data_IF_227985832959
#
_entry.id   IF_227985832959
#
_cell.length_a   1.000
_cell.length_b   1.000
_cell.length_c   1.000
_cell.angle_alpha   90.00
_cell.angle_beta   90.00
_cell.angle_gamma   90.00
#
_symmetry.space_group_name_H-M   'P 1'
#
loop_
_entity.id
_entity.type
_entity.pdbx_description
1 polymer ?
#
# COMPACT_ATOMS: atom_id res chain seq x y z
N UNK A 1 -7.83 -39.28 -15.39
CA UNK A 1 -6.50 -38.75 -15.59
C UNK A 1 -6.10 -38.54 -14.29
N UNK A 2 -5.04 -39.29 -13.33
CA UNK A 2 -4.86 -39.27 -11.86
C UNK A 2 -3.81 -37.88 -11.76
N UNK A 3 -4.41 -37.20 -10.66
CA UNK A 3 -3.99 -36.31 -10.45
C UNK A 3 -2.68 -37.06 -9.59
N UNK A 4 -1.20 -36.86 -10.13
CA UNK A 4 -0.18 -37.00 -9.48
C UNK A 4 0.14 -35.95 -8.01
N UNK A 5 -0.84 -36.55 -6.93
CA UNK A 5 0.07 -35.97 -5.96
C UNK A 5 1.51 -35.38 -5.84
N UNK A 6 2.72 -34.81 -6.16
CA UNK A 6 3.86 -34.59 -5.55
C UNK A 6 3.73 -34.46 -3.62
N UNK A 7 3.29 -35.62 -3.26
CA UNK A 7 3.15 -35.36 -2.00
C UNK A 7 4.44 -35.29 -0.74
N UNK A 8 5.92 -34.57 -1.57
CA UNK A 8 6.43 -34.98 -0.64
C UNK A 8 7.79 -34.12 -1.17
N UNK A 9 8.82 -33.47 -0.04
CA UNK A 9 9.99 -32.61 0.00
C UNK A 9 10.68 -33.09 -1.85
N UNK A 10 10.79 -31.91 -2.66
CA UNK A 10 11.79 -32.22 -3.55
C UNK A 10 12.80 -32.04 -3.05
N UNK A 11 13.89 -32.99 -2.65
CA UNK A 11 15.06 -32.76 -2.53
C UNK A 11 15.85 -32.93 -3.76
N UNK A 12 16.70 -32.27 -3.75
CA UNK A 12 17.76 -31.91 -4.31
C UNK A 12 19.30 -32.22 -4.07
N UNK A 13 19.63 -33.28 -3.84
CA UNK A 13 20.87 -33.69 -3.30
C UNK A 13 21.26 -33.31 -1.98
N UNK A 14 22.20 -34.02 -1.48
CA UNK A 14 23.11 -33.88 -0.18
C UNK A 14 23.89 -32.35 0.08
N UNK A 15 23.77 -31.75 1.37
CA UNK A 15 24.81 -31.04 1.92
C UNK A 15 26.06 -31.09 1.50
N UNK A 16 27.08 -29.65 1.74
CA UNK A 16 28.25 -30.09 1.62
C UNK A 16 28.80 -29.62 2.59
N UNK A 17 29.72 -30.87 3.60
CA UNK A 17 29.60 -30.38 4.64
C UNK A 17 30.95 -29.68 4.96
N UNK A 18 31.71 -28.86 5.60
CA UNK A 18 32.51 -28.41 5.70
C UNK A 18 33.48 -28.90 6.66
N UNK A 19 32.93 -30.15 7.63
CA UNK A 19 33.65 -31.04 8.60
C UNK A 19 32.77 -32.99 8.33
N UNK A 20 33.40 -33.47 7.93
CA UNK A 20 32.79 -35.06 8.19
C UNK A 20 33.43 -35.99 7.10
N UNK A 21 32.66 -36.81 6.55
CA UNK A 21 32.49 -37.50 5.26
C UNK A 21 31.73 -36.30 4.42
N UNK A 22 32.50 -36.39 3.21
CA UNK A 22 31.47 -35.66 1.89
C UNK A 22 30.54 -36.95 0.87
N UNK A 23 29.63 -36.68 0.53
CA UNK A 23 28.70 -35.78 1.00
C UNK A 23 27.78 -35.69 2.25
N UNK A 24 27.01 -35.05 2.97
CA UNK A 24 26.28 -35.38 4.76
C UNK A 24 25.26 -35.82 4.39
N UNK A 25 24.87 -36.52 5.18
CA UNK A 25 23.56 -37.05 5.27
C UNK A 25 22.59 -36.12 5.05
N UNK A 26 22.21 -34.76 5.92
CA UNK A 26 21.46 -33.66 5.33
C UNK A 26 21.74 -33.87 4.09
N UNK A 27 19.94 -33.38 4.02
CA UNK A 27 19.54 -33.52 1.94
C UNK A 27 19.13 -31.75 2.38
N UNK A 28 19.21 -31.09 1.34
CA UNK A 28 18.66 -29.82 0.98
C UNK A 28 17.15 -30.10 0.11
N UNK A 29 16.08 -29.84 1.08
CA UNK A 29 14.93 -29.28 0.85
C UNK A 29 14.61 -27.55 0.04
N UNK A 30 14.76 -27.96 -1.40
CA UNK A 30 14.97 -26.55 -2.59
C UNK A 30 13.84 -26.46 -3.14
N UNK A 31 12.80 -27.50 -2.88
CA UNK A 31 11.40 -27.31 -4.01
C UNK A 31 10.77 -25.46 -3.66
N UNK A 32 11.30 -25.00 -4.61
CA UNK A 32 10.53 -23.57 -4.83
C UNK A 32 9.64 -23.69 -6.44
N UNK A 33 8.41 -23.37 -5.83
CA UNK A 33 7.59 -22.95 -7.31
C UNK A 33 7.71 -21.41 -7.90
N UNK A 34 7.88 -21.39 -9.13
CA UNK A 34 7.31 -19.58 -9.56
C UNK A 34 5.91 -19.39 -9.67
N UNK A 35 5.34 -18.57 -8.87
CA UNK A 35 4.13 -18.30 -8.41
C UNK A 35 3.99 -16.84 -9.37
N UNK A 36 3.12 -16.55 -10.33
CA UNK A 36 3.31 -14.83 -10.40
C UNK A 36 1.24 -14.17 -10.16
N UNK A 37 1.07 -13.35 -10.06
CA UNK A 37 0.08 -12.93 -9.87
C UNK A 37 0.01 -11.71 -10.37
N UNK A 38 -0.70 -10.35 -10.81
CA UNK A 38 -1.38 -9.38 -11.27
C UNK A 38 -2.06 -8.18 -10.49
N UNK A 39 -2.14 -7.01 -10.44
CA UNK A 39 -3.16 -6.31 -10.23
C UNK A 39 -3.21 -5.15 -11.36
N UNK A 40 -4.27 -4.98 -11.86
CA UNK A 40 -4.90 -3.87 -12.49
C UNK A 40 -5.47 -2.62 -12.03
N UNK A 41 -4.78 -1.59 -12.18
CA UNK A 41 -5.46 0.01 -11.41
C UNK A 41 -5.57 0.95 -12.74
N UNK A 42 -6.45 1.65 -12.61
CA UNK A 42 -6.57 2.94 -13.32
C UNK A 42 -6.25 4.34 -12.52
N UNK A 43 -6.91 5.58 -13.58
CA UNK A 43 -6.60 6.65 -13.16
C UNK A 43 -7.72 6.71 -12.24
N UNK A 44 -9.17 6.45 -12.11
CA UNK A 44 -9.97 6.23 -11.43
C UNK A 44 -9.88 6.19 -9.80
N UNK A 45 -9.01 5.17 -9.77
CA UNK A 45 -8.94 4.20 -8.40
C UNK A 45 -7.94 5.41 -7.43
N UNK A 46 -6.79 6.05 -8.31
CA UNK A 46 -5.93 6.95 -7.26
C UNK A 46 -6.50 8.29 -7.70
N UNK A 47 -7.28 9.00 -8.35
CA UNK A 47 -7.28 10.58 -8.51
C UNK A 47 -8.54 10.78 -7.70
N UNK A 48 -7.90 11.42 -6.64
CA UNK A 48 -8.52 12.52 -5.43
C UNK A 48 -8.78 13.91 -5.48
N UNK A 49 -9.88 14.38 -5.79
CA UNK A 49 -9.92 16.28 -5.48
C UNK A 49 -10.02 16.36 -4.74
N UNK A 50 -9.36 18.05 -4.85
CA UNK A 50 -9.23 18.49 -3.52
C UNK A 50 -10.64 19.03 -3.40
N UNK A 51 -10.98 18.74 -2.07
CA UNK A 51 -12.27 18.81 -0.98
C UNK A 51 -11.73 19.17 0.48
N UNK A 52 -11.67 20.83 0.95
CA UNK A 52 -11.34 21.44 1.85
C UNK A 52 -11.86 20.71 3.26
N UNK A 53 -12.77 20.18 2.78
CA UNK A 53 -14.54 20.50 3.92
C UNK A 53 -14.83 18.84 3.97
N UNK A 54 -14.08 17.73 2.92
CA UNK A 54 -14.82 16.31 2.73
C UNK A 54 -14.73 15.45 4.43
N UNK A 55 -14.12 15.93 5.70
CA UNK A 55 -13.80 15.39 6.61
C UNK A 55 -14.26 16.15 7.45
N UNK A 56 -14.10 17.15 7.92
CA UNK A 56 -14.73 18.06 8.96
C UNK A 56 -15.03 19.60 8.22
N UNK A 57 -15.84 20.32 8.59
CA UNK A 57 -16.25 21.27 7.65
C UNK A 57 -15.87 22.91 9.12
N UNK A 58 -15.22 23.94 8.72
CA UNK A 58 -15.20 25.32 9.20
C UNK A 58 -16.54 25.92 10.45
N UNK A 59 -17.96 25.27 9.77
CA UNK A 59 -19.01 25.81 10.21
C UNK A 59 -19.17 24.87 11.33
N UNK A 60 -19.04 23.59 11.45
CA UNK A 60 -18.78 22.60 12.52
C UNK A 60 -17.70 22.61 13.54
N UNK A 61 -16.98 23.64 13.17
CA UNK A 61 -15.52 23.54 13.78
C UNK A 61 -15.07 25.12 14.08
N UNK A 62 -15.67 25.48 14.83
CA UNK A 62 -15.77 27.00 15.12
C UNK A 62 -13.93 27.47 16.12
N UNK A 63 -13.89 29.10 16.76
CA UNK A 63 -12.72 29.37 17.13
C UNK A 63 -13.27 28.24 18.59
N UNK A 64 -12.46 27.87 19.38
CA UNK A 64 -12.41 27.28 20.69
C UNK A 64 -12.44 26.05 20.93
N UNK A 65 -12.69 25.61 19.25
CA UNK A 65 -12.56 23.76 19.12
C UNK A 65 -11.43 23.07 19.35
N UNK A 66 -11.50 21.82 20.70
CA UNK A 66 -10.49 21.67 20.74
C UNK A 66 -10.74 19.84 20.25
N UNK A 67 -11.79 19.08 20.27
CA UNK A 67 -12.14 18.33 19.53
C UNK A 67 -13.04 18.30 18.24
N UNK A 68 -12.36 17.99 16.66
CA UNK A 68 -13.48 18.31 15.74
C UNK A 68 -14.27 17.14 15.38
N UNK A 69 -15.33 17.82 15.13
CA UNK A 69 -16.95 17.36 15.07
C UNK A 69 -16.51 17.18 13.11
N UNK A 70 -16.39 15.83 13.06
CA UNK A 70 -16.40 15.12 11.82
C UNK A 70 -17.77 15.87 10.82
N UNK A 71 -18.04 15.24 9.42
CA UNK A 71 -19.14 15.68 8.77
C UNK A 71 -20.02 13.97 9.08
N UNK A 72 -19.43 13.01 9.13
CA UNK A 72 -20.08 11.58 9.71
C UNK A 72 -19.19 11.07 11.09
N UNK A 73 -19.99 10.07 11.22
CA UNK A 73 -18.74 9.26 12.42
C UNK A 73 -17.76 8.03 12.22
N UNK A 74 -17.28 8.26 10.87
CA UNK A 74 -16.47 7.97 10.18
C UNK A 74 -15.93 7.68 8.64
N UNK A 75 -15.68 9.12 8.31
CA UNK A 75 -15.38 9.54 6.80
C UNK A 75 -14.43 8.22 6.24
N UNK A 76 -14.88 7.94 5.29
CA UNK A 76 -14.10 7.82 4.40
C UNK A 76 -13.14 8.71 3.86
N UNK A 77 -12.15 8.92 3.61
CA UNK A 77 -10.99 9.73 3.03
C UNK A 77 -11.16 9.71 1.92
N UNK A 78 -10.49 8.84 1.02
CA UNK A 78 -10.05 9.28 -0.50
C UNK A 78 -11.65 9.95 -1.06
N UNK A 79 -12.51 9.32 -0.44
CA UNK A 79 -13.93 9.27 -1.22
C UNK A 79 -14.06 8.70 -2.65
N UNK A 80 -12.79 7.54 -2.90
CA UNK A 80 -12.76 6.82 -4.05
C UNK A 80 -13.81 5.89 -4.03
N UNK A 81 -14.64 5.25 -5.30
CA UNK A 81 -15.88 3.95 -5.38
C UNK A 81 -14.72 3.35 -6.60
N UNK A 82 -13.98 2.69 -6.34
CA UNK A 82 -12.92 1.73 -7.23
C UNK A 82 -13.41 0.47 -8.65
N UNK A 83 -13.61 0.71 -9.30
CA UNK A 83 -13.95 -0.18 -10.37
C UNK A 83 -13.89 -1.79 -10.30
N UNK A 84 -12.62 -2.06 -9.03
CA UNK A 84 -12.44 -3.61 -8.68
C UNK A 84 -12.95 -3.28 -7.11
N UNK A 85 -13.58 -2.27 -6.79
CA UNK A 85 -14.11 -2.61 -5.08
C UNK A 85 -12.82 -2.58 -3.77
N UNK A 86 -11.75 -2.48 -4.71
CA UNK A 86 -10.96 -2.50 -3.53
C UNK A 86 -10.46 -1.20 -3.05
N UNK A 87 -9.98 -0.86 -1.47
CA UNK A 87 -9.49 -0.17 -0.58
C UNK A 87 -8.38 0.87 -1.00
N UNK A 88 -9.13 2.27 -0.33
CA UNK A 88 -7.85 3.27 -0.56
C UNK A 88 -7.27 3.85 0.45
N UNK A 89 -6.68 4.76 0.64
CA UNK A 89 -6.42 5.39 2.11
C UNK A 89 -5.30 6.93 1.40
N UNK A 90 -5.81 8.05 1.95
CA UNK A 90 -5.48 9.24 1.44
C UNK A 90 -4.59 10.38 2.21
N UNK A 91 -3.53 11.12 2.18
CA UNK A 91 -3.56 11.92 3.33
C UNK A 91 -4.69 13.03 3.47
N UNK A 92 -4.19 13.39 4.68
CA UNK A 92 -5.35 14.56 5.07
C UNK A 92 -5.12 15.88 5.01
N UNK A 93 -5.87 16.94 5.30
CA UNK A 93 -5.45 18.20 5.22
C UNK A 93 -6.42 19.12 6.47
N UNK A 94 -5.69 19.79 6.75
CA UNK A 94 -6.04 21.01 8.40
C UNK A 94 -5.85 21.99 7.50
N UNK A 95 -6.78 23.00 7.41
CA UNK A 95 -7.02 24.70 7.01
C UNK A 95 -7.88 25.06 7.97
N UNK A 96 -7.10 26.34 8.78
CA UNK A 96 -7.33 27.21 9.78
C UNK A 96 -7.54 28.67 9.07
N UNK A 97 -8.43 28.87 9.76
CA UNK A 97 -8.85 30.69 9.93
C UNK A 97 -7.79 31.69 10.19
N UNK A 98 -7.09 31.35 11.36
CA UNK A 98 -6.01 31.92 12.29
C UNK A 98 -4.85 31.25 12.44
N UNK A 99 -4.06 31.96 13.67
CA UNK A 99 -2.46 31.04 13.87
C UNK A 99 -2.73 29.78 14.56
N UNK A 100 -2.97 28.41 14.12
CA UNK A 100 -2.72 27.21 15.18
C UNK A 100 -1.72 27.10 14.75
N UNK A 101 -0.73 27.40 14.26
CA UNK A 101 0.57 26.58 14.37
C UNK A 101 1.48 26.58 16.19
N UNK A 102 0.88 26.65 16.86
CA UNK A 102 1.44 26.66 18.25
C UNK A 102 0.38 25.37 19.06
N UNK A 103 -0.82 24.64 17.96
CA UNK A 103 -1.03 23.64 18.26
C UNK A 103 -0.72 22.28 17.91
N UNK A 104 -0.75 21.42 18.28
CA UNK A 104 -0.84 19.77 17.71
C UNK A 104 -2.49 19.53 17.57
N UNK A 105 -2.11 18.76 16.63
CA UNK A 105 -3.68 17.90 16.00
C UNK A 105 -4.11 16.62 16.12
N UNK A 106 -3.57 15.94 16.80
CA UNK A 106 -3.45 13.99 16.63
C UNK A 106 -4.85 13.74 16.30
N UNK A 107 -4.80 13.10 14.68
CA UNK A 107 -5.38 12.60 13.82
C UNK A 107 -5.51 10.96 14.18
N UNK A 108 -6.61 10.26 14.36
CA UNK A 108 -6.90 9.14 14.92
C UNK A 108 -7.90 8.44 13.53
N UNK A 109 -7.61 7.05 13.15
CA UNK A 109 -8.22 6.67 12.10
C UNK A 109 -7.34 5.06 11.26
N UNK A 110 -7.41 4.62 10.40
CA UNK A 110 -7.51 3.65 9.90
C UNK A 110 -6.73 3.81 8.60
N UNK A 111 -5.83 2.87 8.14
CA UNK A 111 -4.76 2.88 7.28
C UNK A 111 -5.58 1.94 6.35
N UNK A 112 -5.03 1.57 4.97
CA UNK A 112 -5.96 1.01 4.44
C UNK A 112 -5.96 -0.38 4.08
N UNK A 113 -5.40 -1.44 5.30
CA UNK A 113 -5.66 -2.40 5.78
C UNK A 113 -6.79 -2.53 6.58
N UNK A 114 -7.37 -1.72 7.44
CA UNK A 114 -8.47 -0.95 8.62
C UNK A 114 -6.77 -1.43 10.15
N UNK A 115 -5.93 -0.70 9.88
CA UNK A 115 -4.96 -1.05 10.98
C UNK A 115 -5.10 0.32 11.61
N UNK A 116 -5.41 0.79 12.95
CA UNK A 116 -5.43 1.45 13.67
C UNK A 116 -3.73 2.51 13.41
N UNK A 117 -4.39 4.15 12.97
CA UNK A 117 -3.05 4.78 13.09
C UNK A 117 -3.19 6.34 13.57
N UNK A 118 -2.32 6.61 13.89
CA UNK A 118 -2.54 7.80 14.58
C UNK A 118 -1.49 8.86 13.81
N UNK A 119 -1.34 10.50 13.59
CA UNK A 119 -0.60 11.09 12.87
C UNK A 119 -0.80 12.20 14.08
N UNK A 120 0.23 13.31 14.30
CA UNK A 120 -0.06 14.35 15.35
C UNK A 120 0.77 15.78 14.14
N UNK A 121 -0.17 16.22 13.53
CA UNK A 121 -0.14 17.60 12.54
C UNK A 121 0.04 18.75 13.49
N UNK A 122 1.18 19.47 13.10
CA UNK A 122 1.46 20.68 13.45
C UNK A 122 0.22 21.44 13.04
N UNK A 123 -0.16 22.10 13.79
CA UNK A 123 -1.47 23.21 13.62
C UNK A 123 -1.32 24.44 12.34
N UNK A 124 -2.34 24.71 11.13
CA UNK A 124 -2.02 25.42 9.98
C UNK A 124 -1.95 26.91 10.83
N UNK A 125 -1.14 27.50 9.98
CA UNK A 125 -1.16 29.46 10.06
C UNK A 125 -1.75 30.35 9.15
N UNK A 126 -2.94 30.15 9.16
CA UNK A 126 -4.02 31.14 8.53
C UNK A 126 -4.23 30.28 6.74
N UNK A 127 -3.38 28.87 6.83
CA UNK A 127 -2.98 28.12 5.85
C UNK A 127 -3.51 26.77 5.54
N UNK A 128 -3.45 25.72 4.59
CA UNK A 128 -3.10 24.45 4.79
C UNK A 128 -2.51 24.02 4.93
N UNK A 129 -2.33 22.64 6.20
CA UNK A 129 -1.13 21.79 6.32
C UNK A 129 -1.68 20.65 5.45
N UNK A 130 -0.41 19.75 5.17
CA UNK A 130 -0.52 18.42 4.66
C UNK A 130 -0.11 17.67 6.06
N UNK A 131 -1.07 16.74 6.17
CA UNK A 131 -0.96 15.34 6.67
C UNK A 131 0.44 13.94 6.01
N UNK A 132 1.28 13.71 6.34
CA UNK A 132 1.92 12.40 5.93
C UNK A 132 1.65 10.88 6.22
N UNK A 133 0.65 10.57 6.72
CA UNK A 133 -0.03 9.33 7.09
C UNK A 133 -1.30 9.11 6.14
N UNK A 134 -1.40 8.17 4.97
CA UNK A 134 -2.44 8.11 3.89
C UNK A 134 -3.52 7.01 5.08
N UNK A 135 -5.16 7.96 5.51
CA UNK A 135 -5.93 7.45 6.44
C UNK A 135 -6.98 6.78 5.14
N UNK A 136 -7.47 5.54 5.35
CA UNK A 136 -9.04 4.49 5.19
C UNK A 136 -9.59 5.63 5.65
N UNK A 137 -10.08 5.61 6.96
CA UNK A 137 -10.99 6.17 7.90
C UNK A 137 -10.50 6.94 9.08
N UNK A 138 -11.17 8.24 9.53
CA UNK A 138 -10.52 8.81 10.68
C UNK A 138 -12.08 8.62 10.93
N UNK A 139 -11.44 8.62 12.40
CA UNK A 139 -12.75 8.69 13.67
C UNK A 139 -12.15 9.61 14.79
N UNK A 140 -10.86 10.34 14.79
CA UNK A 140 -11.03 11.01 15.81
C UNK A 140 -9.99 12.64 15.27
N UNK A 141 -9.85 13.88 15.73
CA UNK A 141 -8.88 14.74 15.38
C UNK A 141 -9.15 15.39 16.57
N UNK A 142 -8.05 15.31 17.39
CA UNK A 142 -8.25 16.20 18.59
C UNK A 142 -6.63 17.25 18.86
N UNK A 143 -7.15 18.54 18.97
CA UNK A 143 -6.16 19.58 19.00
C UNK A 143 -5.58 19.47 20.69
N UNK A 144 -4.70 19.57 21.07
CA UNK A 144 -3.85 19.63 22.32
C UNK A 144 -3.99 20.96 22.93
N UNK A 145 -4.67 22.13 22.27
CA UNK A 145 -5.88 23.34 23.05
C UNK A 145 -7.03 23.64 21.96
N UNK A 146 -7.29 24.84 22.35
CA UNK A 146 -8.52 25.39 22.00
C UNK A 146 -8.15 26.12 20.76
N UNK A 147 -8.48 25.56 19.55
CA UNK A 147 -8.75 26.29 18.58
C UNK A 147 -8.14 27.59 18.38
N UNK A 148 -7.45 28.45 17.70
CA UNK A 148 -7.49 29.87 17.83
C UNK A 148 -8.14 30.40 16.32
N UNK A 149 -8.44 29.35 15.16
CA UNK A 149 -8.99 29.65 14.07
C UNK A 149 -10.00 28.56 14.44
N UNK A 150 -10.99 29.12 13.55
CA UNK A 150 -11.98 28.11 12.92
C UNK A 150 -11.69 26.94 11.93
N UNK A 151 -11.51 25.47 11.89
CA UNK A 151 -11.20 24.44 11.56
C UNK A 151 -11.58 23.86 10.18
N UNK A 152 -10.85 23.41 8.97
CA UNK A 152 -11.72 22.86 8.29
C UNK A 152 -10.73 21.17 8.00
N UNK A 153 -11.13 19.91 7.55
CA UNK A 153 -10.48 19.08 7.27
C UNK A 153 -10.64 18.32 6.18
N UNK A 154 -9.73 18.04 5.17
CA UNK A 154 -10.42 17.58 3.80
C UNK A 154 -8.96 16.52 3.06
N UNK A 155 -9.25 16.53 1.97
CA UNK A 155 -7.97 16.15 1.35
C UNK A 155 -7.46 16.50 0.22
N UNK A 156 -6.51 16.89 -0.59
CA UNK A 156 -6.05 17.57 -1.52
C UNK A 156 -5.62 16.62 -3.00
N UNK A 157 -5.59 16.74 -3.92
CA UNK A 157 -4.84 16.31 -5.07
C UNK A 157 -3.70 15.45 -4.67
N UNK A 158 -2.63 16.56 -4.71
CA UNK A 158 -1.32 15.54 -4.53
C UNK A 158 -0.79 15.02 -3.53
N UNK A 159 -1.93 14.77 -2.77
CA UNK A 159 -1.84 14.03 -1.35
C UNK A 159 -1.33 12.52 -1.75
N UNK A 160 -0.31 11.69 -1.31
CA UNK A 160 -0.38 10.55 -1.07
C UNK A 160 -1.39 10.16 -1.45
N UNK A 161 -1.32 8.68 -2.17
CA UNK A 161 -2.59 7.75 -2.09
C UNK A 161 -2.36 6.60 -2.20
N UNK A 162 -3.08 5.66 -1.42
CA UNK A 162 -2.19 4.31 -1.18
C UNK A 162 -3.14 3.20 -1.45
N UNK A 163 -3.14 2.63 -2.08
CA UNK A 163 -4.20 0.69 -2.42
C UNK A 163 -3.13 0.24 -2.17
N UNK A 164 -4.11 -1.07 -2.18
CA UNK A 164 -3.88 -2.33 -1.73
C UNK A 164 -3.84 -2.76 -2.80
N UNK A 165 -2.54 -4.00 -3.28
CA UNK A 165 -3.07 -4.92 -4.41
C UNK A 165 -3.95 -5.90 -4.00
N UNK A 166 -4.91 -5.82 -3.87
CA UNK A 166 -6.42 -6.28 -3.48
C UNK A 166 -7.59 -6.33 -4.17
N UNK A 167 -8.21 -6.83 -4.43
CA UNK A 167 -9.41 -6.29 -4.94
C UNK A 167 -10.73 -7.38 -4.41
N UNK A 168 -11.72 -6.96 -4.45
CA UNK A 168 -13.12 -7.80 -4.04
C UNK A 168 -13.22 -8.42 -5.18
N UNK A 169 -13.37 -7.84 -6.80
CA UNK A 169 -13.44 -8.48 -8.00
C UNK A 169 -12.57 -8.54 -8.61
N UNK A 170 -12.67 -9.42 -10.15
CA UNK A 170 -11.93 -8.67 -11.25
C UNK A 170 -11.78 -7.22 -11.75
N UNK A 171 -11.08 -6.50 -11.48
CA UNK A 171 -11.16 -5.72 -12.48
C UNK A 171 -11.71 -5.19 -13.80
N UNK A 172 -11.50 -6.77 -14.39
CA UNK A 172 -12.06 -6.45 -16.16
C UNK A 172 -12.62 -8.46 -16.20
N UNK A 173 -14.03 -8.11 -14.95
CA UNK A 173 -14.95 -9.49 -15.35
C UNK A 173 -15.31 -9.29 -17.42
N UNK A 174 -15.39 -10.60 -17.27
CA UNK A 174 -15.95 -11.19 -19.14
C UNK A 174 -17.27 -11.30 -18.65
N UNK A 175 -17.90 -10.18 -18.30
CA UNK A 175 -19.24 -9.69 -17.83
C UNK A 175 -19.89 -10.70 -16.54
N UNK A 176 -18.30 -11.02 -16.05
CA UNK A 176 -18.98 -11.96 -14.85
C UNK A 176 -19.25 -10.84 -13.11
N UNK A 177 -20.27 -11.04 -13.07
CA UNK A 177 -20.59 -10.65 -11.56
C UNK A 177 -20.96 -10.96 -10.02
N UNK A 178 -20.64 -10.22 -9.22
CA UNK A 178 -20.60 -10.78 -7.55
C UNK A 178 -21.19 -11.87 -7.44
N UNK A 179 -22.50 -12.05 -8.09
CA UNK A 179 -23.57 -13.00 -7.56
C UNK A 179 -23.64 -14.12 -8.58
N UNK A 180 -22.70 -14.57 -9.68
CA UNK A 180 -22.45 -14.62 -10.96
C UNK A 180 -21.42 -16.31 -11.00
N UNK A 181 -20.34 -15.75 -10.10
CA UNK A 181 -19.40 -17.02 -10.72
C UNK A 181 -19.06 -17.22 -8.25
N UNK A 182 -18.43 -18.50 -8.46
CA UNK A 182 -18.42 -19.51 -7.17
C UNK A 182 -16.56 -19.24 -7.48
N UNK A 183 -16.17 -18.78 -7.97
CA UNK A 183 -14.79 -18.43 -7.92
C UNK A 183 -13.94 -17.27 -8.03
N UNK A 184 -13.01 -17.24 -6.77
CA UNK A 184 -12.35 -16.52 -6.58
C UNK A 184 -11.83 -15.36 -7.57
N UNK A 185 -12.47 -14.65 -8.23
CA UNK A 185 -12.09 -13.84 -9.32
C UNK A 185 -11.47 -12.60 -8.97
N UNK A 186 -10.69 -12.17 -7.82
CA UNK A 186 -9.89 -11.30 -7.21
C UNK A 186 -8.75 -10.88 -7.79
N UNK A 187 -8.08 -9.97 -8.22
CA UNK A 187 -6.99 -9.39 -8.46
C UNK A 187 -6.67 -9.10 -7.05
N UNK A 188 -5.62 -10.23 -6.38
CA UNK A 188 -4.69 -9.81 -5.14
C UNK A 188 -3.57 -10.46 -5.31
N UNK A 189 -2.51 -9.72 -5.15
CA UNK A 189 -1.15 -10.34 -5.01
C UNK A 189 -0.73 -9.91 -3.27
N UNK A 190 -0.84 -11.27 -3.06
CA UNK A 190 -0.66 -11.43 -1.22
C UNK A 190 0.64 -12.51 -1.15
N UNK A 191 1.77 -12.32 -0.87
CA UNK A 191 3.10 -12.99 -1.16
C UNK A 191 3.40 -13.45 -0.02
N UNK A 192 3.15 -14.78 0.25
CA UNK A 192 3.38 -16.08 1.15
C UNK A 192 4.94 -15.21 2.05
N UNK A 193 4.75 -15.60 3.36
CA UNK A 193 5.85 -15.65 4.12
C UNK A 193 6.70 -16.76 3.81
N UNK A 194 8.27 -16.57 3.81
CA UNK A 194 9.25 -17.29 3.58
C UNK A 194 9.51 -17.10 1.97
N UNK A 195 8.91 -16.36 0.98
CA UNK A 195 8.86 -16.39 -0.24
C UNK A 195 9.95 -15.50 -0.52
N UNK A 196 10.69 -15.59 -1.74
CA UNK A 196 11.42 -14.82 -2.49
C UNK A 196 11.10 -14.09 -3.69
N UNK A 197 11.07 -12.41 -3.61
CA UNK A 197 10.49 -12.36 -4.99
C UNK A 197 11.52 -11.97 -6.22
N UNK A 198 11.08 -12.62 -6.95
CA UNK A 198 11.97 -12.88 -8.14
C UNK A 198 11.82 -11.51 -9.20
N UNK A 199 10.82 -11.50 -9.60
CA UNK A 199 10.45 -10.24 -10.61
C UNK A 199 9.19 -9.42 -10.03
N UNK A 200 8.92 -8.15 -10.22
CA UNK A 200 8.06 -7.08 -10.66
C UNK A 200 8.08 -6.13 -11.43
N UNK A 201 6.89 -6.37 -12.75
CA UNK A 201 7.00 -4.84 -13.64
C UNK A 201 5.85 -4.44 -13.61
N UNK A 202 5.61 -2.76 -14.17
CA UNK A 202 4.55 -2.42 -13.92
C UNK A 202 4.62 -2.30 -15.69
N UNK A 203 3.15 -2.40 -16.40
CA UNK A 203 2.93 -1.98 -17.67
C UNK A 203 1.68 -1.18 -17.96
N UNK A 204 2.05 0.12 -18.30
CA UNK A 204 0.54 1.22 -18.44
C UNK A 204 0.25 0.99 -20.66
N UNK A 205 -1.04 0.29 -20.11
CA UNK A 205 -1.67 0.24 -21.28
C UNK A 205 -2.18 1.04 -21.88
N UNK A 206 -2.56 2.21 -20.85
CA UNK A 206 -2.70 4.27 -21.28
C UNK A 206 -1.83 4.83 -20.53
N UNK A 207 -1.08 5.30 -21.18
CA UNK A 207 -0.24 6.46 -20.34
C UNK A 207 -1.49 7.71 -19.69
N UNK A 208 -0.81 7.05 -18.04
CA UNK A 208 -1.55 8.66 -17.12
C UNK A 208 -1.20 9.61 -18.18
N UNK A 209 -1.93 11.21 -17.23
CA UNK A 209 -1.83 11.83 -18.47
C UNK A 209 -0.98 13.27 -18.16
N UNK A 210 -0.01 13.08 -17.07
CA UNK A 210 1.49 13.51 -16.92
C UNK A 210 2.85 13.35 -16.46
N UNK A 211 3.22 13.89 -16.83
CA UNK A 211 4.98 13.81 -16.44
C UNK A 211 4.56 14.29 -14.59
N UNK A 212 5.26 13.16 -13.80
CA UNK A 212 4.73 13.54 -12.45
C UNK A 212 3.91 12.37 -11.63
N UNK A 213 3.58 11.11 -12.25
CA UNK A 213 3.02 10.53 -11.34
C UNK A 213 3.98 9.23 -10.39
N UNK A 214 4.59 10.11 -9.42
CA UNK A 214 4.87 8.90 -8.93
C UNK A 214 4.66 7.62 -8.32
N UNK A 215 4.82 6.70 -8.30
CA UNK A 215 4.81 5.36 -7.57
C UNK A 215 5.98 4.74 -6.58
N UNK A 216 5.39 4.79 -5.72
CA UNK A 216 6.08 3.42 -4.37
C UNK A 216 5.59 2.08 -4.47
N UNK A 217 6.32 1.14 -4.39
CA UNK A 217 5.67 -0.26 -3.96
C UNK A 217 5.70 -0.60 -2.78
N UNK A 218 4.90 -0.74 -1.61
CA UNK A 218 4.98 -0.99 -0.55
C UNK A 218 4.79 -2.42 -0.04
N UNK A 219 4.87 -3.04 1.06
CA UNK A 219 3.93 -4.19 1.80
C UNK A 219 4.03 -3.37 3.19
N UNK A 220 3.24 -4.23 4.01
CA UNK A 220 2.74 -4.05 5.61
C UNK A 220 3.69 -4.89 6.35
N UNK A 221 4.34 -4.61 7.78
CA UNK A 221 5.47 -5.40 8.03
C UNK A 221 4.53 -5.34 9.61
N UNK A 222 5.19 -6.52 10.36
CA UNK A 222 4.65 -6.57 11.74
C UNK A 222 5.82 -6.30 12.42
N UNK A 223 6.00 -4.93 13.09
CA UNK A 223 7.35 -4.38 14.36
C UNK A 223 6.56 -4.52 15.92
N UNK A 224 6.68 -6.03 16.78
CA UNK A 224 6.55 -6.04 18.16
C UNK A 224 4.80 -6.21 18.54
N UNK A 225 4.64 -6.77 16.93
CA UNK A 225 2.36 -6.62 17.31
C UNK A 225 2.19 -5.68 16.27
N UNK A 226 2.75 -4.66 15.91
CA UNK A 226 1.47 -3.56 14.84
C UNK A 226 2.05 -4.07 13.61
N UNK A 227 1.00 -3.92 13.05
CA UNK A 227 0.78 -3.93 11.67
C UNK A 227 0.90 -2.46 11.04
N UNK A 228 1.75 -2.74 10.12
CA UNK A 228 1.55 -0.88 9.59
C UNK A 228 2.50 -0.93 8.22
N UNK A 229 2.10 -0.30 7.20
CA UNK A 229 2.30 -0.10 5.94
C UNK A 229 3.88 0.39 5.92
N UNK A 230 4.53 0.07 5.27
CA UNK A 230 5.85 0.74 4.93
C UNK A 230 6.39 0.21 3.02
N UNK A 231 7.33 0.95 3.07
CA UNK A 231 8.72 0.70 1.46
C UNK A 231 9.01 -0.82 1.60
N UNK A 232 8.95 -1.28 2.21
CA UNK A 232 9.60 -2.84 3.15
C UNK A 232 10.23 -3.48 2.37
N UNK A 233 9.36 -3.51 0.71
CA UNK A 233 10.36 -4.77 -0.34
C UNK A 233 10.84 -3.43 -1.65
N UNK A 234 10.37 -2.19 -1.77
CA UNK A 234 11.42 -2.22 -2.72
C UNK A 234 11.06 -0.34 -2.25
N UNK A 235 12.10 0.31 -2.08
CA UNK A 235 11.91 2.05 -2.12
C UNK A 235 12.06 2.63 -3.59
N UNK A 236 10.77 2.94 -4.27
CA UNK A 236 10.38 4.22 -4.97
C UNK A 236 10.13 5.41 -4.27
N UNK A 237 10.98 6.20 -4.08
CA UNK A 237 9.83 7.84 -3.59
C UNK A 237 8.95 8.56 -4.54
N UNK A 238 8.37 9.18 -3.59
CA UNK A 238 7.14 9.97 -4.41
C UNK A 238 7.93 11.12 -4.51
N UNK A 239 9.01 11.24 -5.21
CA UNK A 239 9.67 12.67 -5.59
C UNK A 239 10.36 11.92 -7.15
N UNK A 240 10.61 11.41 -7.06
CA UNK A 240 11.83 10.97 -8.54
C UNK A 240 11.64 9.23 -9.38
N UNK A 241 10.23 9.22 -8.90
CA UNK A 241 9.92 8.13 -9.54
C UNK A 241 8.71 7.61 -10.30
N UNK A 242 8.56 8.66 -11.44
CA UNK A 242 8.27 8.21 -12.34
C UNK A 242 8.10 6.70 -13.18
N UNK A 243 5.99 7.17 -13.27
CA UNK A 243 6.27 5.20 -14.39
C UNK A 243 6.82 5.76 -15.54
N UNK A 244 8.02 5.18 -15.90
CA UNK A 244 8.25 5.41 -16.93
C UNK A 244 7.59 3.95 -17.83
N UNK A 245 7.68 3.95 -19.36
CA UNK A 245 6.48 3.30 -19.89
C UNK A 245 6.26 1.84 -19.88
N UNK A 246 7.85 1.65 -19.21
CA UNK A 246 7.98 -0.29 -18.81
C UNK A 246 8.95 -0.31 -17.73
N UNK A 247 8.21 -0.55 -16.40
CA UNK A 247 9.62 -0.41 -15.61
C UNK A 247 9.65 -1.99 -15.42
N UNK A 248 10.93 -2.71 -15.56
CA UNK A 248 11.16 -3.99 -14.87
C UNK A 248 11.86 -4.46 -14.06
N UNK A 249 11.46 -4.93 -13.27
CA UNK A 249 12.54 -4.95 -12.39
C UNK A 249 12.97 -6.87 -11.99
N UNK A 250 14.37 -6.65 -12.23
CA UNK A 250 15.41 -8.19 -12.11
C UNK A 250 16.78 -7.08 -12.08
N UNK A 251 17.92 -7.84 -10.32
CA UNK A 251 18.21 -6.58 -10.13
C UNK A 251 19.08 -5.91 -11.01
N UNK A 252 19.40 -4.98 -10.78
CA UNK A 252 18.45 -3.15 -10.79
C UNK A 252 18.98 -1.97 -11.61
N UNK A 253 18.52 -1.41 -12.74
CA UNK A 253 18.71 0.18 -12.98
C UNK A 253 17.44 1.05 -13.17
N UNK A 254 16.63 0.85 -11.57
CA UNK A 254 15.37 2.50 -12.33
C UNK A 254 14.25 2.48 -10.93
N UNK A 255 14.54 1.84 -9.62
CA UNK A 255 14.39 1.71 -8.23
C UNK A 255 14.85 2.24 -7.60
N UNK A 256 14.26 3.11 -6.37
CA UNK A 256 15.87 3.84 -5.61
C UNK A 256 16.08 2.65 -4.50
N UNK A 257 16.29 1.77 -4.53
CA UNK A 257 16.30 1.07 -3.09
C UNK A 257 17.45 0.63 -2.46
N UNK A 258 17.52 0.55 -0.92
CA UNK A 258 18.62 0.89 -0.16
C UNK A 258 19.06 -1.16 -0.11
N UNK A 259 20.12 -1.13 0.45
CA UNK A 259 21.16 -2.51 0.41
C UNK A 259 20.27 -3.43 1.24
N UNK A 260 19.37 -2.76 2.56
CA UNK A 260 18.24 -3.22 3.47
C UNK A 260 17.47 -4.56 2.94
N UNK A 261 16.34 -3.31 2.08
CA UNK A 261 15.12 -3.24 1.42
C UNK A 261 15.36 -4.56 0.29
N UNK A 262 16.54 -4.18 -0.15
CA UNK A 262 17.41 -5.26 -1.14
C UNK A 262 17.29 -6.83 -1.09
N UNK A 263 17.49 -6.78 0.10
CA UNK A 263 17.66 -8.05 1.08
C UNK A 263 16.33 -9.04 1.28
N UNK A 264 15.32 -7.87 2.21
CA UNK A 264 14.21 -8.01 2.21
C UNK A 264 13.16 -9.29 1.48
N UNK A 265 13.97 -8.70 -0.50
CA UNK A 265 13.59 -9.18 -1.44
C UNK A 265 14.06 -11.02 -1.36
N UNK A 266 14.77 -11.20 -0.79
CA UNK A 266 15.25 -12.75 -0.57
C UNK A 266 14.40 -13.85 0.61
N UNK A 267 14.30 -13.12 1.79
CA UNK A 267 13.01 -13.29 2.74
C UNK A 267 11.97 -12.26 2.93
N UNK A 268 10.94 -12.60 2.49
CA UNK A 268 9.95 -11.37 2.44
C UNK A 268 9.13 -11.30 3.89
N UNK A 269 9.76 -11.60 4.61
CA UNK A 269 9.31 -11.74 6.10
C UNK A 269 10.12 -11.54 7.06
N UNK A 270 11.82 -11.31 6.44
CA UNK A 270 13.19 -11.32 7.52
C UNK A 270 12.72 -10.36 8.37
N UNK A 271 12.14 -9.02 8.34
CA UNK A 271 11.98 -7.88 9.07
C UNK A 271 10.83 -7.78 10.27
N UNK A 272 10.35 -8.89 9.65
CA UNK A 272 8.95 -9.10 10.77
C UNK A 272 9.18 -9.78 12.12
N UNK A 273 8.62 -8.86 13.04
CA UNK A 273 8.38 -10.19 14.34
C UNK A 273 8.09 -11.38 14.53
N UNK A 274 6.85 -11.30 13.67
CA UNK A 274 6.38 -12.41 13.42
C UNK A 274 5.90 -12.73 11.90
N UNK A 275 6.12 -14.03 11.33
CA UNK A 275 6.15 -14.05 9.90
C UNK A 275 5.00 -13.73 9.50
N UNK A 276 4.86 -13.36 8.28
CA UNK A 276 3.39 -13.12 7.85
C UNK A 276 3.91 -12.94 6.00
N UNK A 277 2.14 -13.07 5.81
CA UNK A 277 2.11 -12.82 4.03
C UNK A 277 1.84 -11.97 3.41
N UNK A 278 2.80 -11.34 3.16
CA UNK A 278 3.06 -9.87 2.48
C UNK A 278 1.79 -9.41 1.51
N UNK A 279 0.90 -8.14 2.16
CA UNK A 279 0.02 -7.69 1.11
C UNK A 279 0.68 -6.67 0.04
N UNK A 280 0.57 -6.53 -0.48
CA UNK A 280 1.16 -5.82 -1.92
C UNK A 280 0.36 -4.65 -1.46
N UNK A 281 1.02 -3.35 -1.54
CA UNK A 281 0.84 -2.30 -1.61
C UNK A 281 1.21 -1.22 -2.68
N UNK A 282 0.43 -0.18 -3.36
CA UNK A 282 1.07 0.79 -4.41
C UNK A 282 0.55 2.34 -3.61
N UNK A 283 1.68 2.82 -3.39
CA UNK A 283 1.64 4.27 -3.05
C UNK A 283 1.62 5.48 -3.93
N UNK A 284 0.99 6.09 -4.47
CA UNK A 284 0.53 7.22 -5.57
C UNK A 284 0.63 8.54 -4.82
N UNK A 285 1.16 9.68 -5.69
CA UNK A 285 1.71 11.00 -5.69
C UNK A 285 1.50 11.64 -6.75
N UNK A 286 1.10 12.66 -7.60
CA UNK A 286 1.04 13.30 -8.40
C UNK A 286 1.05 14.67 -8.71
N UNK A 287 2.00 15.48 -8.98
CA UNK A 287 2.09 16.98 -8.74
C UNK A 287 0.89 17.67 -9.87
N UNK A 288 -0.30 17.15 -10.84
CA UNK A 288 -0.72 17.90 -11.59
C UNK A 288 -2.35 16.94 -11.50
N UNK A 289 -3.11 17.73 -11.93
CA UNK A 289 -4.48 16.52 -12.28
C UNK A 289 -4.73 15.45 -12.92
N UNK A 290 -4.74 13.99 -12.95
CA UNK A 290 -4.93 13.15 -13.15
C UNK A 290 -6.37 13.63 -14.09
N UNK A 291 -5.97 13.43 -15.51
CA UNK A 291 -7.50 13.37 -16.15
C UNK A 291 -7.99 11.73 -15.84
N UNK A 292 -8.97 11.13 -16.40
CA UNK A 292 -9.70 9.92 -16.14
C UNK A 292 -9.09 8.94 -17.56
N UNK A 293 -8.03 9.39 -17.83
CA UNK A 293 -6.76 8.49 -19.05
C UNK A 293 -5.66 8.07 -18.00
N UNK A 294 -5.17 6.93 -17.98
CA UNK A 294 -4.43 6.30 -17.24
C UNK A 294 -4.87 4.55 -16.93
N UNK A 295 -3.78 3.56 -17.42
CA UNK A 295 -4.35 2.07 -16.38
C UNK A 295 -3.09 1.86 -17.38
N UNK A 296 -2.79 0.69 -16.06
CA UNK A 296 -1.62 -0.10 -15.68
C UNK A 296 -1.98 -0.98 -15.32
N UNK A 297 -0.84 -2.22 -15.10
CA UNK A 297 -0.95 -3.85 -14.79
C UNK A 297 0.17 -4.04 -13.64
N UNK A 298 -0.16 -4.33 -12.35
CA UNK A 298 1.32 -4.60 -11.99
C UNK A 298 1.27 -6.20 -12.19
N UNK A 299 2.69 -6.81 -12.51
CA UNK A 299 2.82 -8.54 -12.52
C UNK A 299 3.42 -8.27 -11.56
N UNK A 300 4.07 -9.10 -10.99
CA UNK A 300 4.46 -9.96 -9.53
C UNK A 300 5.10 -11.28 -9.34
N UNK A 301 5.74 -11.88 -9.48
CA UNK A 301 6.53 -13.18 -9.42
C UNK A 301 7.52 -13.41 -8.26
N UNK A 302 7.38 -14.37 -7.69
CA UNK A 302 8.04 -14.91 -6.36
C UNK A 302 8.52 -16.24 -6.18
N UNK A 303 9.08 -16.82 -5.77
CA UNK A 303 9.33 -18.16 -5.55
C UNK A 303 8.84 -18.83 -4.44
N UNK A 304 8.07 -19.38 -4.24
CA UNK A 304 7.21 -20.25 -3.13
C UNK A 304 8.20 -21.62 -2.68
N UNK A 305 8.01 -21.60 -1.64
CA UNK A 305 8.78 -22.93 -1.07
C UNK A 305 7.64 -23.59 -1.22
N UNK A 306 7.76 -24.99 -1.50
CA UNK A 306 6.40 -26.54 -1.83
C UNK A 306 6.48 -26.69 -0.33
N UNK A 307 6.94 -27.06 0.26
CA UNK A 307 7.16 -27.94 1.51
C UNK A 307 7.43 -26.32 2.34
N UNK A 308 6.05 -26.85 3.20
CA UNK A 308 6.02 -26.16 4.48
C UNK A 308 5.05 -27.29 5.58
N UNK A 309 5.92 -28.69 5.31
CA UNK A 309 6.12 -29.54 6.36
C UNK A 309 7.13 -29.16 7.75
N UNK A 310 6.90 -28.38 8.76
CA UNK A 310 7.67 -28.40 10.02
C UNK A 310 6.03 -29.20 10.39
#
# INVERSE_FOLDING_TARGET
MGKTHFSGPITVGKEQGTVGTLPTEKIRNVGFVLVGASFPFDAADITVADDADKIATAASNAIGTTTMTLVDATQNVPGLTTGGGYDAACVVTITSTDNDSPNTITVTGTDVAGNVETEDITGPNTTTVVGTVPFKTITSMVSDSASIGALSAGVILTGTVTIQARSKWNHYPLGQTVSSAPANLANNIVIPSYSRIHSFRIDTLQAFATAGLDVAIGSFINVGGTISNTLDLFAGDLVDNDIQPVGTYTPPIGIDQSEAQGKNCLNVSDDDTVELDKIVTLSFQTDDILTADGEATLYMSWLQRVNNVN
#
